data_IF_927625387310
#
_entry.id   IF_927625387310
#
_cell.length_a   1.000
_cell.length_b   1.000
_cell.length_c   1.000
_cell.angle_alpha   90.00
_cell.angle_beta   90.00
_cell.angle_gamma   90.00
#
_symmetry.space_group_name_H-M   'P 1'
#
loop_
_entity.id
_entity.type
_entity.pdbx_description
1 polymer ?
#
# COMPACT_ATOMS: atom_id res chain seq x y z
N UNK A 1 45.45 10.32 8.48
CA UNK A 1 45.92 10.99 7.68
C UNK A 1 45.22 11.00 6.81
N UNK A 2 44.37 11.49 5.58
CA UNK A 2 43.06 11.97 6.25
C UNK A 2 40.89 11.86 6.25
N UNK A 3 40.73 12.88 6.96
CA UNK A 3 38.97 12.39 6.92
C UNK A 3 38.74 13.20 5.52
N UNK A 4 37.58 13.31 4.69
CA UNK A 4 36.90 13.90 4.15
C UNK A 4 35.56 13.62 4.35
N UNK A 5 35.55 15.37 4.98
CA UNK A 5 34.14 15.61 5.33
C UNK A 5 34.09 16.65 3.33
N UNK A 6 32.53 16.30 2.92
CA UNK A 6 32.19 17.72 2.01
C UNK A 6 30.75 17.99 2.77
N UNK A 7 30.85 19.15 3.44
CA UNK A 7 29.77 20.33 3.25
C UNK A 7 29.47 20.68 1.74
N UNK A 8 27.89 21.01 2.07
CA UNK A 8 27.25 21.74 0.72
C UNK A 8 27.03 22.81 1.01
N UNK A 9 27.82 24.07 1.07
CA UNK A 9 27.45 25.66 1.02
C UNK A 9 26.31 25.99 -0.04
N UNK A 10 25.50 26.81 1.17
CA UNK A 10 24.70 28.64 0.66
C UNK A 10 25.41 28.92 -0.37
N UNK A 11 24.29 29.35 -1.39
CA UNK A 11 25.08 30.63 -1.94
C UNK A 11 23.71 31.59 -2.46
N UNK A 12 23.85 32.45 -2.27
CA UNK A 12 22.97 33.99 -2.61
C UNK A 12 22.75 34.64 -3.64
N UNK A 13 21.43 34.89 -3.44
CA UNK A 13 20.63 36.02 -5.01
C UNK A 13 21.61 36.77 -5.37
N UNK A 14 20.98 36.62 -6.63
CA UNK A 14 21.43 38.04 -7.63
C UNK A 14 19.85 39.23 -8.21
N UNK A 15 20.25 40.34 -7.98
CA UNK A 15 19.12 41.08 -8.31
C UNK A 15 18.97 41.19 -10.19
N UNK A 16 17.69 41.28 -10.37
CA UNK A 16 17.47 42.30 -11.73
C UNK A 16 16.35 43.03 -11.89
N UNK A 17 16.89 44.19 -11.73
CA UNK A 17 15.64 45.22 -11.90
C UNK A 17 15.20 45.93 -13.31
N UNK A 18 13.58 45.99 -13.39
CA UNK A 18 13.56 46.85 -14.44
C UNK A 18 11.69 47.18 -14.90
N UNK A 19 11.66 48.30 -14.27
CA UNK A 19 10.15 49.46 -15.14
C UNK A 19 9.26 48.75 -15.12
N UNK A 20 8.24 49.53 -14.08
CA UNK A 20 6.73 49.38 -14.06
C UNK A 20 6.61 50.34 -15.55
N UNK A 21 5.48 49.84 -15.97
CA UNK A 21 4.21 50.74 -16.54
C UNK A 21 3.05 50.75 -16.13
N UNK A 22 2.89 51.89 -15.16
CA UNK A 22 1.52 52.21 -14.83
C UNK A 22 0.76 52.71 -16.24
N UNK A 23 -0.70 51.57 -15.79
CA UNK A 23 -1.52 51.89 -16.46
C UNK A 23 -3.09 52.09 -15.35
N UNK A 24 -3.46 53.04 -15.16
CA UNK A 24 -4.33 53.54 -14.19
C UNK A 24 -5.85 52.99 -14.36
N UNK A 25 -6.39 51.67 -13.95
CA UNK A 25 -7.62 51.20 -13.64
C UNK A 25 -7.82 52.20 -12.48
N UNK A 26 -9.35 52.87 -12.41
CA UNK A 26 -9.69 53.26 -11.57
C UNK A 26 -11.10 52.25 -10.63
N UNK A 27 -10.84 51.38 -10.19
CA UNK A 27 -12.12 50.33 -9.68
C UNK A 27 -12.50 51.16 -8.64
N UNK A 28 -13.79 51.04 -8.97
CA UNK A 28 -15.08 51.92 -7.69
C UNK A 28 -14.81 50.57 -6.32
N UNK A 29 -15.14 51.22 -5.00
CA UNK A 29 -15.33 50.66 -3.61
C UNK A 29 -16.04 49.71 -4.03
N UNK A 30 -15.95 48.81 -3.25
CA UNK A 30 -16.75 46.74 -3.07
C UNK A 30 -17.90 47.34 -1.97
N UNK A 31 -18.74 46.41 -2.75
CA UNK A 31 -20.22 46.60 -1.87
C UNK A 31 -19.94 45.97 -0.30
N UNK A 32 -20.61 46.30 -0.06
CA UNK A 32 -20.92 46.04 1.80
C UNK A 32 -21.69 45.29 1.69
N UNK A 33 -21.61 43.65 1.69
CA UNK A 33 -22.36 42.20 1.67
C UNK A 33 -22.53 41.96 3.36
N UNK A 34 -24.08 42.05 3.73
CA UNK A 34 -24.53 41.50 4.95
C UNK A 34 -23.84 40.16 4.96
N UNK A 35 -23.73 39.60 6.27
CA UNK A 35 -23.31 38.06 6.39
C UNK A 35 -24.07 36.90 5.88
N UNK A 36 -23.95 35.98 5.07
CA UNK A 36 -24.53 35.12 4.67
C UNK A 36 -25.10 34.20 5.61
N UNK A 37 -25.87 33.68 6.12
CA UNK A 37 -26.80 32.90 7.19
C UNK A 37 -27.04 31.96 6.12
N UNK A 38 -26.58 30.70 5.97
CA UNK A 38 -26.77 29.39 5.88
C UNK A 38 -27.87 29.13 6.29
N UNK A 39 -28.71 28.36 5.71
CA UNK A 39 -30.46 28.38 5.70
C UNK A 39 -29.74 26.54 6.36
N UNK A 40 -30.22 26.26 7.34
CA UNK A 40 -29.76 24.90 8.19
C UNK A 40 -30.62 24.07 7.42
N UNK A 41 -29.83 23.46 6.13
CA UNK A 41 -30.35 22.20 5.58
C UNK A 41 -30.86 21.39 6.23
N UNK A 42 -32.00 20.91 6.78
CA UNK A 42 -32.91 19.47 7.37
C UNK A 42 -32.13 18.61 6.37
N UNK A 43 -30.98 17.50 6.50
CA UNK A 43 -30.75 16.05 6.24
C UNK A 43 -32.33 15.66 5.92
N UNK A 44 -32.75 15.94 5.17
CA UNK A 44 -33.99 14.35 4.76
C UNK A 44 -34.37 13.36 4.59
N UNK A 45 -32.59 13.40 3.87
CA UNK A 45 -32.31 11.81 3.33
C UNK A 45 -30.76 11.93 2.44
N UNK A 46 -30.14 11.30 3.55
CA UNK A 46 -28.76 11.06 2.41
C UNK A 46 -28.94 10.41 1.11
N UNK A 47 -28.22 10.90 0.22
CA UNK A 47 -28.42 10.05 -0.94
C UNK A 47 -27.56 8.85 -0.89
N UNK A 48 -28.54 7.35 -1.74
CA UNK A 48 -27.43 6.38 -1.47
C UNK A 48 -26.21 5.74 -2.51
N UNK A 49 -26.07 7.29 -2.98
CA UNK A 49 -24.06 7.05 -3.04
C UNK A 49 -23.27 6.92 -1.41
N UNK A 50 -24.46 6.93 -0.63
CA UNK A 50 -23.08 6.88 0.70
C UNK A 50 -23.49 5.25 1.29
N UNK A 51 -23.55 4.33 0.19
CA UNK A 51 -24.02 2.85 0.17
C UNK A 51 -21.86 2.44 0.76
N UNK A 52 -21.74 2.77 1.89
CA UNK A 52 -20.35 2.25 2.50
C UNK A 52 -20.30 1.07 2.17
N UNK A 53 -20.47 0.13 1.32
CA UNK A 53 -20.41 -1.16 0.77
C UNK A 53 -19.97 -1.74 1.75
N UNK A 54 -20.67 -3.19 2.66
CA UNK A 54 -19.88 -3.78 3.48
C UNK A 54 -18.85 -3.97 3.61
N UNK A 55 -17.99 -4.37 4.47
CA UNK A 55 -16.40 -4.66 4.84
C UNK A 55 -16.73 -5.87 3.46
N UNK A 56 -16.23 -6.59 3.07
CA UNK A 56 -15.76 -7.54 2.53
C UNK A 56 -14.28 -8.06 2.81
N UNK A 57 -14.06 -9.40 3.86
CA UNK A 57 -12.89 -9.53 4.13
C UNK A 57 -11.83 -10.31 3.15
N UNK A 58 -10.96 -9.66 3.36
CA UNK A 58 -9.50 -10.14 2.11
C UNK A 58 -9.36 -11.75 1.75
N UNK A 59 -10.52 -12.35 2.32
CA UNK A 59 -10.63 -13.64 1.83
C UNK A 59 -11.89 -14.23 1.06
N UNK A 60 -12.68 -13.11 0.68
CA UNK A 60 -13.77 -13.33 -0.35
C UNK A 60 -13.55 -13.31 -1.51
N UNK A 61 -12.80 -13.98 -3.01
CA UNK A 61 -12.32 -13.81 -3.94
C UNK A 61 -13.11 -12.82 -4.89
N UNK A 62 -14.99 -12.74 -4.66
CA UNK A 62 -15.44 -11.39 -5.28
C UNK A 62 -15.62 -10.10 -4.72
N UNK A 63 -14.71 -9.73 -3.88
CA UNK A 63 -15.02 -8.72 -2.58
C UNK A 63 -14.50 -7.39 -3.61
N UNK A 64 -14.87 -6.77 -3.81
CA UNK A 64 -14.14 -5.29 -3.63
C UNK A 64 -12.96 -5.33 -2.39
N UNK A 65 -11.94 -5.17 -2.63
CA UNK A 65 -11.11 -4.16 -1.29
C UNK A 65 -10.83 -2.92 -1.06
N UNK A 66 -11.20 -2.89 -0.15
CA UNK A 66 -10.69 -1.76 1.08
C UNK A 66 -9.67 -1.45 1.66
N UNK A 67 -9.03 -0.57 1.15
CA UNK A 67 -7.65 -0.04 1.96
C UNK A 67 -7.32 1.56 2.08
N UNK A 68 -6.66 1.85 2.88
CA UNK A 68 -5.97 3.39 3.26
C UNK A 68 -4.76 3.68 3.49
N UNK A 69 -4.16 4.16 3.56
CA UNK A 69 -3.16 4.69 3.89
C UNK A 69 -2.68 4.80 5.42
N UNK A 70 -2.02 4.90 6.08
CA UNK A 70 -1.36 4.74 7.68
C UNK A 70 -1.09 6.49 8.00
N UNK A 71 -1.72 6.93 7.94
CA UNK A 71 -1.54 8.60 8.40
C UNK A 71 -0.03 8.73 9.30
N UNK A 72 -0.15 7.90 10.25
CA UNK A 72 0.90 8.30 11.75
C UNK A 72 1.04 7.05 12.15
N UNK A 73 2.01 6.89 13.14
CA UNK A 73 2.49 5.69 13.92
C UNK A 73 1.21 4.97 14.85
N UNK A 74 0.88 3.95 14.93
CA UNK A 74 -0.19 3.45 15.63
C UNK A 74 0.05 2.39 16.38
N UNK A 75 -0.85 1.98 17.55
CA UNK A 75 -0.36 0.47 18.11
C UNK A 75 -1.47 -0.20 17.51
N UNK A 76 -1.29 -1.45 17.33
CA UNK A 76 -2.59 -2.48 16.84
C UNK A 76 -2.93 -3.15 17.85
N UNK A 77 -4.11 -3.50 18.55
CA UNK A 77 -4.73 -4.05 19.85
C UNK A 77 -5.50 -5.26 19.07
N UNK A 78 -5.57 -6.56 20.34
CA UNK A 78 -5.76 -7.44 20.07
C UNK A 78 -7.40 -7.78 20.02
N UNK A 79 -8.03 -6.15 20.55
CA UNK A 79 -9.83 -6.24 20.39
C UNK A 79 -9.64 -4.39 20.20
N UNK A 80 -10.96 -4.13 19.51
CA UNK A 80 -11.26 -2.60 19.31
C UNK A 80 -11.27 -1.73 20.78
N UNK A 81 -10.32 -1.63 21.69
CA UNK A 81 -10.23 -0.69 22.95
C UNK A 81 -9.03 -0.97 23.03
N UNK A 82 -9.00 0.35 23.76
CA UNK A 82 -7.13 0.50 24.31
C UNK A 82 -6.65 -0.17 25.59
N UNK A 83 -7.33 -1.01 26.38
CA UNK A 83 -7.55 -1.78 27.40
C UNK A 83 -6.87 -2.81 26.84
N UNK A 84 -6.88 -3.44 25.53
CA UNK A 84 -6.63 -5.20 25.28
C UNK A 84 -5.37 -4.37 25.13
N UNK A 85 -4.44 -6.14 24.80
CA UNK A 85 -2.80 -6.23 24.68
C UNK A 85 -2.47 -5.35 23.61
N UNK A 86 -1.62 -5.06 23.26
CA UNK A 86 -0.99 -4.05 21.86
C UNK A 86 -0.11 -5.79 20.92
N UNK A 87 -0.72 -6.06 19.93
CA UNK A 87 -0.50 -7.19 19.36
C UNK A 87 0.77 -6.76 18.66
N UNK A 88 0.54 -5.27 18.09
CA UNK A 88 1.94 -4.66 17.02
C UNK A 88 1.72 -3.20 16.67
N UNK A 89 2.84 -2.80 16.49
CA UNK A 89 3.25 -1.10 15.79
C UNK A 89 2.77 -1.03 14.53
N UNK A 90 1.50 -0.19 13.81
CA UNK A 90 1.53 0.17 12.40
C UNK A 90 2.38 1.59 12.45
N UNK A 91 3.34 1.60 11.37
CA UNK A 91 4.44 2.28 11.16
C UNK A 91 3.52 3.55 9.76
N UNK A 92 3.62 4.91 9.54
CA UNK A 92 3.40 5.76 8.55
C UNK A 92 3.80 4.94 6.98
N UNK A 93 5.26 4.58 7.07
CA UNK A 93 5.93 4.38 6.39
C UNK A 93 6.49 2.99 6.07
N UNK A 94 6.86 2.14 5.25
CA UNK A 94 7.21 1.01 5.04
C UNK A 94 8.80 1.22 5.43
N UNK A 95 9.01 0.03 5.25
CA UNK A 95 10.68 -0.22 5.28
C UNK A 95 11.31 0.40 4.12
N UNK A 96 10.54 0.55 3.26
CA UNK A 96 11.38 0.52 1.62
C UNK A 96 11.07 2.27 1.53
N UNK A 97 10.47 2.77 2.33
CA UNK A 97 9.93 4.34 2.38
C UNK A 97 8.89 4.77 2.14
N UNK A 98 8.21 4.03 1.83
CA UNK A 98 6.99 4.22 0.84
C UNK A 98 5.68 4.61 1.95
N UNK A 99 4.95 5.27 1.79
CA UNK A 99 3.65 5.22 2.49
C UNK A 99 3.18 3.54 2.89
N UNK A 100 3.14 3.28 4.20
CA UNK A 100 2.72 2.01 4.58
C UNK A 100 0.91 1.90 4.30
N UNK A 101 0.26 0.91 3.68
CA UNK A 101 -1.36 1.13 4.08
C UNK A 101 -1.86 -0.24 4.14
N UNK A 102 -3.01 -0.21 4.26
CA UNK A 102 -3.38 -1.40 5.55
C UNK A 102 -4.69 -1.59 4.68
N UNK A 103 -5.14 -3.26 4.38
CA UNK A 103 -6.27 -3.32 3.66
C UNK A 103 -7.69 -3.83 5.25
N UNK A 104 -8.67 -3.26 5.11
CA UNK A 104 -9.62 -3.31 6.31
C UNK A 104 -10.64 -4.42 5.95
N UNK A 105 -10.66 -5.02 7.22
CA UNK A 105 -10.98 -6.55 7.00
C UNK A 105 -12.17 -6.67 8.33
N UNK A 106 -12.77 -5.30 8.93
CA UNK A 106 -13.96 -5.17 9.85
C UNK A 106 -13.47 -3.81 10.70
N UNK A 107 -15.00 -3.63 10.69
CA UNK A 107 -14.80 -2.33 11.48
C UNK A 107 -16.10 -2.30 12.93
N UNK A 108 -15.41 -1.64 13.84
CA UNK A 108 -16.45 -1.86 15.30
C UNK A 108 -16.35 -0.54 15.91
N UNK A 109 -17.68 -0.14 16.25
CA UNK A 109 -17.52 1.41 17.17
C UNK A 109 -18.03 0.79 18.49
N UNK A 110 -16.66 1.21 19.25
CA UNK A 110 -16.66 1.19 21.09
C UNK A 110 -16.38 2.38 21.51
N UNK A 111 -17.23 2.85 22.82
CA UNK A 111 -16.72 4.19 23.60
C UNK A 111 -16.63 5.27 22.71
N UNK A 112 -18.00 5.27 21.23
CA UNK A 112 -17.24 6.58 20.50
C UNK A 112 -16.54 6.54 19.83
N UNK A 113 -15.60 5.30 19.75
CA UNK A 113 -14.78 5.20 18.68
C UNK A 113 -14.78 4.28 17.93
N UNK A 114 -14.23 4.54 16.53
CA UNK A 114 -14.10 3.85 15.19
C UNK A 114 -12.99 3.23 15.26
N UNK A 115 -13.10 1.88 15.06
CA UNK A 115 -11.75 1.01 15.29
C UNK A 115 -12.09 0.12 13.83
N UNK A 116 -10.72 -0.33 13.11
CA UNK A 116 -10.79 -1.01 12.01
C UNK A 116 -9.94 -1.97 11.87
N UNK A 117 -10.58 -2.96 11.82
CA UNK A 117 -9.66 -4.59 12.56
C UNK A 117 -8.89 -4.51 10.75
N UNK A 118 -7.47 -4.46 10.68
CA UNK A 118 -6.19 -4.43 9.90
C UNK A 118 -5.36 -5.66 9.77
N UNK A 119 -4.67 -6.55 8.80
CA UNK A 119 -3.58 -7.24 8.58
C UNK A 119 -2.28 -6.63 9.03
N UNK A 120 -1.61 -6.97 9.70
CA UNK A 120 -0.16 -6.65 10.21
C UNK A 120 1.27 -7.27 9.49
N UNK A 121 1.72 -6.87 8.87
CA UNK A 121 3.01 -7.05 8.46
C UNK A 121 3.83 -8.02 9.56
N UNK A 122 3.48 -8.89 10.09
CA UNK A 122 4.79 -9.78 10.81
C UNK A 122 5.24 -11.13 10.22
N UNK A 123 5.99 -11.49 11.36
CA UNK A 123 6.62 -13.27 10.69
C UNK A 123 5.88 -13.73 10.95
N UNK A 124 4.73 -14.07 12.01
CA UNK A 124 3.49 -14.72 12.16
C UNK A 124 2.67 -14.07 11.10
N UNK A 125 2.51 -14.64 10.08
CA UNK A 125 1.69 -13.98 8.79
C UNK A 125 0.38 -14.31 8.76
N UNK A 126 -0.54 -13.65 8.66
CA UNK A 126 -1.68 -13.39 9.28
C UNK A 126 -2.28 -13.04 10.65
N UNK A 127 -1.66 -12.25 11.01
CA UNK A 127 -1.57 -11.68 12.28
C UNK A 127 -2.54 -10.05 12.25
N UNK A 128 -3.81 -10.06 12.59
CA UNK A 128 -4.73 -8.96 12.82
C UNK A 128 -4.58 -8.37 14.03
N UNK A 129 -4.68 -6.80 13.80
CA UNK A 129 -5.24 -6.06 15.14
C UNK A 129 -6.02 -5.04 14.84
N UNK A 130 -6.82 -4.36 15.55
CA UNK A 130 -7.64 -3.00 16.18
C UNK A 130 -6.58 -2.00 16.05
N UNK A 131 -7.04 -0.71 15.17
CA UNK A 131 -6.47 0.51 15.22
C UNK A 131 -7.29 1.25 14.97
N UNK A 132 -7.60 2.59 15.41
CA UNK A 132 -8.75 3.83 15.50
C UNK A 132 -8.55 4.22 13.66
N UNK A 133 -9.72 4.15 13.67
CA UNK A 133 -9.91 5.16 12.51
C UNK A 133 -9.48 6.00 11.84
N UNK A 134 -9.03 7.12 13.12
CA UNK A 134 -7.95 8.36 12.92
C UNK A 134 -7.36 8.54 12.56
N UNK A 135 -6.19 7.09 12.63
CA UNK A 135 -5.01 6.55 12.38
C UNK A 135 -4.80 6.74 10.89
N UNK A 136 -5.88 6.46 10.18
CA UNK A 136 -5.88 6.01 8.90
C UNK A 136 -6.60 7.07 8.06
N UNK A 137 -5.88 7.20 6.72
CA UNK A 137 -6.33 8.16 5.84
C UNK A 137 -7.58 7.78 4.84
N UNK A 138 -8.26 8.65 3.89
CA UNK A 138 -9.38 8.27 2.87
C UNK A 138 -9.23 6.63 2.61
N UNK A 139 -10.36 6.17 2.12
CA UNK A 139 -10.40 4.80 1.81
C UNK A 139 -10.13 5.13 0.59
N UNK A 140 -9.46 3.69 0.03
CA UNK A 140 -9.16 3.70 -1.40
C UNK A 140 -9.94 2.20 -1.71
N UNK A 141 -10.31 1.79 -2.85
CA UNK A 141 -11.32 0.57 -3.56
C UNK A 141 -10.34 0.40 -4.48
N UNK A 142 -10.13 -1.31 -4.32
CA UNK A 142 -9.54 -1.97 -5.71
C UNK A 142 -10.76 -3.05 -5.48
N UNK A 143 -10.75 -3.87 -7.24
CA UNK A 143 -11.41 -5.03 -7.48
C UNK A 143 -10.67 -6.02 -8.02
N UNK A 144 -9.67 -5.81 -7.88
CA UNK A 144 -8.24 -6.95 -8.46
C UNK A 144 -7.72 -7.77 -7.55
N UNK A 145 -7.78 -9.33 -8.10
CA UNK A 145 -6.69 -10.12 -6.96
C UNK A 145 -6.21 -10.94 -7.58
N UNK A 146 -4.78 -10.96 -6.96
CA UNK A 146 -3.62 -12.37 -7.53
C UNK A 146 -3.61 -13.41 -7.11
N UNK A 147 -3.61 -14.83 -7.83
CA UNK A 147 -3.65 -15.94 -7.07
C UNK A 147 -2.10 -16.43 -7.65
N UNK A 148 -1.15 -16.57 -6.20
CA UNK A 148 0.05 -17.47 -6.81
C UNK A 148 -0.27 -18.65 -6.34
N UNK A 149 0.04 -19.98 -7.25
CA UNK A 149 -0.28 -21.36 -7.12
C UNK A 149 1.68 -21.60 -7.88
N UNK A 150 1.91 -21.74 -6.08
CA UNK A 150 3.53 -22.48 -6.05
C UNK A 150 3.93 -23.74 -6.06
N UNK A 151 2.09 -24.80 -6.62
CA UNK A 151 2.42 -26.26 -6.98
C UNK A 151 2.69 -26.01 -8.76
N UNK A 152 1.61 -25.33 -9.53
CA UNK A 152 2.00 -24.91 -11.20
C UNK A 152 2.70 -24.18 -11.48
N UNK A 153 3.12 -22.71 -10.46
CA UNK A 153 3.94 -22.15 -10.78
C UNK A 153 3.87 -20.89 -11.69
N UNK A 154 2.50 -20.55 -11.05
CA UNK A 154 1.68 -19.45 -11.90
C UNK A 154 1.15 -18.13 -10.98
N UNK A 155 1.20 -17.17 -11.71
CA UNK A 155 0.59 -15.76 -11.76
C UNK A 155 -0.59 -15.80 -12.33
N UNK A 156 -1.95 -15.69 -11.90
CA UNK A 156 -3.06 -15.21 -12.17
C UNK A 156 -3.91 -13.58 -11.39
N UNK A 157 -3.53 -12.87 -12.42
CA UNK A 157 -4.40 -11.44 -11.75
C UNK A 157 -5.92 -11.38 -12.72
N UNK A 158 -6.98 -11.56 -11.69
CA UNK A 158 -8.35 -11.39 -11.20
C UNK A 158 -8.70 -10.10 -11.57
N UNK A 159 -9.56 -9.62 -12.34
CA UNK A 159 -10.14 -8.14 -11.72
C UNK A 159 -12.08 -8.08 -12.29
N UNK A 160 -12.78 -8.19 -10.98
CA UNK A 160 -13.77 -8.21 -11.13
C UNK A 160 -14.03 -9.67 -11.15
N UNK A 161 -13.39 -10.64 -10.69
CA UNK A 161 -13.56 -12.24 -11.05
C UNK A 161 -13.10 -12.80 -12.55
N UNK A 162 -13.04 -11.55 -13.48
CA UNK A 162 -12.27 -12.00 -14.49
C UNK A 162 -10.84 -12.35 -14.67
N UNK A 163 -10.36 -13.53 -15.44
CA UNK A 163 -8.97 -13.32 -15.88
C UNK A 163 -8.17 -12.21 -16.73
N UNK A 164 -7.28 -11.40 -15.96
CA UNK A 164 -6.86 -10.37 -17.23
C UNK A 164 -5.22 -10.52 -16.99
N UNK A 165 -4.75 -11.84 -16.72
CA UNK A 165 -3.60 -11.48 -16.68
C UNK A 165 -2.96 -12.99 -16.14
N UNK A 166 -2.28 -14.00 -17.10
CA UNK A 166 -1.61 -15.36 -16.25
C UNK A 166 -0.27 -15.36 -16.64
N UNK A 167 0.41 -15.24 -15.81
CA UNK A 167 2.03 -15.79 -16.58
C UNK A 167 2.72 -16.93 -15.46
N UNK A 168 4.13 -17.43 -15.93
CA UNK A 168 4.71 -18.47 -15.03
C UNK A 168 5.83 -17.84 -14.05
N UNK A 169 5.88 -18.03 -13.14
CA UNK A 169 6.48 -17.48 -12.13
C UNK A 169 7.63 -18.32 -11.34
N UNK A 170 8.94 -17.93 -10.52
CA UNK A 170 9.82 -18.25 -9.75
C UNK A 170 9.28 -18.43 -8.47
N UNK A 171 8.93 -19.28 -7.37
CA UNK A 171 8.71 -18.86 -6.01
C UNK A 171 10.17 -19.23 -5.02
N UNK A 172 9.90 -19.41 -3.75
CA UNK A 172 10.58 -19.89 -2.84
C UNK A 172 11.32 -21.24 -3.04
N UNK A 173 12.69 -21.36 -2.93
CA UNK A 173 13.43 -22.61 -2.45
C UNK A 173 12.84 -23.21 -1.42
N UNK A 174 13.08 -24.35 -1.38
CA UNK A 174 12.74 -25.44 0.01
C UNK A 174 12.97 -25.04 1.32
N UNK A 175 14.28 -24.62 0.93
CA UNK A 175 14.62 -24.12 2.37
C UNK A 175 14.50 -22.45 2.68
N UNK A 176 13.74 -21.73 1.63
CA UNK A 176 13.44 -20.41 1.85
C UNK A 176 12.15 -20.43 0.88
N UNK A 177 10.71 -20.98 1.15
CA UNK A 177 9.61 -21.31 0.89
C UNK A 177 8.50 -19.88 0.62
N UNK A 178 8.60 -19.34 -0.59
CA UNK A 178 7.20 -18.44 -0.07
C UNK A 178 5.80 -18.87 0.58
N UNK A 179 5.63 -18.13 1.24
CA UNK A 179 4.69 -18.17 2.47
C UNK A 179 3.39 -18.22 1.57
N UNK A 180 2.65 -19.65 2.31
CA UNK A 180 0.94 -19.57 1.85
C UNK A 180 0.21 -18.68 2.81
N UNK A 181 -1.16 -18.43 2.08
CA UNK A 181 -2.07 -17.41 2.63
C UNK A 181 -2.24 -16.17 2.06
N UNK A 182 -2.87 -15.16 2.81
CA UNK A 182 -3.39 -13.97 2.21
C UNK A 182 -3.25 -13.28 2.61
N UNK A 183 -2.74 -11.76 1.66
CA UNK A 183 -1.94 -11.17 1.86
C UNK A 183 -2.47 -9.91 0.63
N UNK A 184 -1.77 -8.40 0.59
CA UNK A 184 -2.15 -7.42 0.02
C UNK A 184 -0.89 -6.61 -0.80
N UNK A 185 -0.72 -6.07 -1.54
CA UNK A 185 0.24 -5.54 -2.59
C UNK A 185 0.38 -4.05 -1.80
N UNK A 186 1.23 -4.05 -0.76
CA UNK A 186 1.40 -2.25 -0.02
C UNK A 186 2.10 -1.21 -1.24
N UNK A 187 3.00 -1.84 -1.64
CA UNK A 187 3.43 -0.50 -2.52
C UNK A 187 3.94 -1.44 -3.80
N UNK A 188 4.63 -0.13 -4.93
CA UNK A 188 5.32 -0.53 -6.12
C UNK A 188 6.44 0.31 -6.18
N UNK A 189 7.41 -0.10 -6.30
CA UNK A 189 8.91 -0.22 -6.70
C UNK A 189 9.53 -0.33 -7.62
N UNK A 190 10.12 0.63 -7.71
CA UNK A 190 11.60 0.99 -8.94
C UNK A 190 12.72 1.37 -8.94
N UNK A 191 13.78 1.43 -9.91
CA UNK A 191 14.91 2.07 -9.93
C UNK A 191 16.05 1.43 -8.90
N UNK A 192 15.68 0.11 -8.86
CA UNK A 192 16.84 -0.54 -8.28
C UNK A 192 18.58 -0.28 -8.65
N UNK A 193 19.41 -1.11 -7.47
CA UNK A 193 20.61 -0.53 -8.27
C UNK A 193 20.88 -2.60 -8.25
N UNK A 194 20.06 -3.02 -7.71
CA UNK A 194 20.76 -4.80 -8.06
C UNK A 194 19.42 -5.05 -8.67
N UNK A 195 20.00 -6.02 -10.14
CA UNK A 195 19.46 -6.27 -11.01
C UNK A 195 18.63 -7.58 -11.00
N UNK A 196 18.79 -7.60 -9.75
CA UNK A 196 17.89 -8.94 -9.54
C UNK A 196 16.68 -9.01 -9.09
N UNK A 197 16.20 -7.74 -8.81
CA UNK A 197 14.36 -7.16 -9.20
C UNK A 197 14.13 -6.60 -10.30
N UNK A 198 14.88 -6.75 -11.51
CA UNK A 198 14.38 -6.56 -13.08
C UNK A 198 13.90 -5.06 -12.70
N UNK A 199 12.65 -4.72 -13.65
CA UNK A 199 12.57 -3.04 -13.42
C UNK A 199 11.40 -2.99 -12.75
N UNK A 200 10.70 -3.61 -12.16
CA UNK A 200 9.74 -3.18 -11.39
C UNK A 200 9.51 -4.53 -10.40
N UNK A 201 9.18 -3.95 -9.02
CA UNK A 201 8.50 -5.29 -7.58
C UNK A 201 7.44 -4.05 -7.23
N UNK A 202 6.68 -5.39 -5.99
CA UNK A 202 5.81 -4.83 -5.64
C UNK A 202 5.93 -5.72 -4.43
N UNK A 203 5.97 -4.59 -3.25
CA UNK A 203 6.02 -5.38 -1.78
C UNK A 203 4.72 -5.43 -1.17
N UNK A 204 4.69 -6.98 -0.88
CA UNK A 204 3.85 -7.38 0.03
C UNK A 204 3.30 -6.96 1.16
N UNK A 205 2.28 -7.65 2.15
CA UNK A 205 2.27 -7.65 3.87
C UNK A 205 3.07 -9.13 4.35
N UNK A 206 3.32 -9.67 3.32
CA UNK A 206 3.95 -11.10 3.49
C UNK A 206 5.19 -11.21 3.94
N UNK A 207 5.76 -11.89 5.18
CA UNK A 207 6.77 -12.22 5.90
C UNK A 207 7.13 -13.33 5.17
N UNK A 208 8.91 -13.66 5.26
CA UNK A 208 9.26 -15.01 4.94
C UNK A 208 9.30 -15.97 6.19
N UNK A 209 9.07 -16.84 6.21
CA UNK A 209 8.84 -17.56 7.64
C UNK A 209 10.51 -18.11 7.72
N UNK A 210 11.34 -18.13 6.81
CA UNK A 210 12.76 -18.82 7.38
C UNK A 210 13.83 -17.52 7.17
N UNK A 211 13.31 -16.34 6.96
CA UNK A 211 14.47 -15.50 6.68
C UNK A 211 14.00 -14.16 7.87
N UNK A 212 13.62 -14.17 8.57
CA UNK A 212 13.20 -13.15 9.43
C UNK A 212 14.18 -12.18 10.03
N UNK A 213 15.56 -12.30 9.70
CA UNK A 213 16.52 -11.36 10.05
C UNK A 213 17.21 -10.76 9.03
N UNK A 214 16.74 -10.79 7.68
CA UNK A 214 16.80 -10.21 6.50
C UNK A 214 16.56 -8.63 6.72
N UNK A 215 17.16 -7.81 6.30
CA UNK A 215 16.82 -6.36 6.50
C UNK A 215 15.16 -5.62 5.16
N UNK A 216 14.83 -5.10 6.70
CA UNK A 216 13.24 -5.11 6.11
C UNK A 216 12.54 -6.33 6.79
N UNK A 217 12.80 -7.21 7.24
CA UNK A 217 12.58 -8.13 8.14
C UNK A 217 11.62 -9.16 7.14
N UNK A 218 12.31 -10.02 6.24
CA UNK A 218 12.03 -10.67 5.26
C UNK A 218 10.85 -10.61 4.41
N UNK A 219 10.29 -9.62 4.07
CA UNK A 219 9.66 -9.75 3.01
C UNK A 219 9.66 -9.89 1.75
N UNK A 220 8.46 -10.69 1.29
CA UNK A 220 8.24 -11.32 0.28
C UNK A 220 7.36 -10.50 -0.94
N UNK A 221 8.59 -9.98 -1.68
CA UNK A 221 8.10 -9.64 -2.95
C UNK A 221 7.24 -9.83 -3.86
N UNK A 222 7.09 -9.50 -5.45
CA UNK A 222 6.66 -9.53 -6.57
C UNK A 222 7.39 -9.11 -7.70
N UNK A 223 8.20 -9.63 -8.17
CA UNK A 223 9.25 -8.43 -8.97
C UNK A 223 9.97 -9.35 -10.31
N UNK A 224 10.29 -8.65 -11.19
CA UNK A 224 11.20 -9.06 -12.06
C UNK A 224 12.48 -10.09 -12.17
N UNK A 225 13.40 -10.23 -12.84
CA UNK A 225 14.78 -10.49 -12.49
C UNK A 225 15.59 -10.55 -13.59
N UNK A 226 16.75 -10.83 -13.54
CA UNK A 226 17.91 -11.01 -14.38
C UNK A 226 18.35 -11.76 -14.83
N UNK A 227 17.34 -13.02 -14.01
CA UNK A 227 17.97 -14.78 -14.64
C UNK A 227 16.27 -15.12 -14.77
N UNK A 228 16.10 -14.91 -16.39
CA UNK A 228 14.30 -15.36 -16.45
C UNK A 228 14.57 -16.99 -16.90
N UNK A 229 15.59 -17.45 -17.40
CA UNK A 229 15.53 -18.39 -17.78
C UNK A 229 15.25 -19.75 -16.58
N UNK A 230 15.17 -19.03 -15.51
CA UNK A 230 15.16 -20.01 -14.21
C UNK A 230 13.56 -19.89 -13.76
N UNK A 231 12.93 -19.11 -14.83
CA UNK A 231 11.61 -19.38 -14.57
C UNK A 231 10.99 -20.38 -15.46
N UNK A 232 9.84 -21.43 -15.09
CA UNK A 232 9.49 -21.41 -13.91
C UNK A 232 10.40 -22.12 -12.66
N UNK A 233 10.08 -21.92 -11.65
CA UNK A 233 10.68 -23.15 -10.71
C UNK A 233 10.79 -22.75 -8.96
N UNK A 234 11.61 -23.21 -8.56
CA UNK A 234 11.67 -23.13 -6.73
C UNK A 234 12.93 -22.38 -6.56
N UNK A 235 13.26 -21.26 -7.10
CA UNK A 235 14.54 -20.50 -7.21
C UNK A 235 14.26 -19.42 -6.57
N UNK A 236 14.34 -18.77 -5.88
CA UNK A 236 13.83 -17.71 -4.77
C UNK A 236 14.23 -17.95 -3.14
N UNK A 237 14.89 -16.57 -2.68
CA UNK A 237 14.30 -16.35 -1.26
C UNK A 237 13.27 -16.16 -0.50
N UNK A 238 12.14 -16.69 -1.17
CA UNK A 238 10.79 -16.36 -0.95
C UNK A 238 10.34 -15.60 -1.74
N UNK A 239 10.55 -14.72 -2.99
CA UNK A 239 10.07 -13.84 -3.27
C UNK A 239 9.46 -14.48 -4.70
N UNK A 240 8.33 -13.78 -5.22
CA UNK A 240 7.61 -14.18 -6.51
C UNK A 240 8.94 -13.53 -7.34
N UNK A 241 9.02 -14.29 -8.45
CA UNK A 241 10.06 -13.74 -9.62
C UNK A 241 9.24 -13.77 -10.91
N UNK A 242 9.03 -12.69 -11.79
CA UNK A 242 8.38 -12.86 -13.24
C UNK A 242 9.20 -12.17 -13.79
N UNK A 243 9.20 -12.73 -15.50
CA UNK A 243 10.07 -12.19 -16.41
C UNK A 243 9.71 -11.15 -16.39
N UNK A 244 10.48 -10.18 -17.11
CA UNK A 244 10.74 -8.41 -17.00
C UNK A 244 9.22 -7.91 -18.18
N UNK A 245 9.27 -8.65 -19.08
CA UNK A 245 7.86 -8.54 -19.67
C UNK A 245 6.77 -8.87 -18.69
N UNK A 246 6.61 -9.44 -18.15
CA UNK A 246 5.56 -10.15 -17.53
C UNK A 246 5.15 -9.02 -16.33
N UNK A 247 6.34 -8.71 -15.78
CA UNK A 247 5.82 -7.22 -14.39
C UNK A 247 6.02 -6.56 -14.80
N UNK A 248 6.00 -6.03 -15.79
CA UNK A 248 5.42 -4.57 -16.49
C UNK A 248 4.29 -4.88 -16.89
N UNK A 249 3.85 -5.49 -17.88
CA UNK A 249 2.76 -6.19 -17.70
C UNK A 249 1.75 -5.90 -16.97
N UNK A 250 2.08 -6.74 -15.51
CA UNK A 250 1.49 -6.89 -14.45
C UNK A 250 1.16 -5.38 -13.91
N UNK A 251 2.25 -4.76 -13.81
CA UNK A 251 2.04 -3.32 -13.23
C UNK A 251 1.26 -2.53 -14.08
N UNK A 252 0.56 -2.39 -15.00
CA UNK A 252 -0.31 -1.60 -15.89
C UNK A 252 -1.74 -1.72 -15.21
N UNK A 253 -1.89 -3.51 -15.17
CA UNK A 253 -2.94 -3.72 -14.31
C UNK A 253 -3.50 -4.14 -12.62
N UNK A 254 -2.30 -3.98 -12.20
CA UNK A 254 -2.20 -4.62 -10.34
C UNK A 254 -1.86 -3.15 -9.79
N UNK A 255 -2.73 -2.47 -8.96
CA UNK A 255 -3.10 -1.49 -8.05
C UNK A 255 -2.43 -1.60 -6.53
N UNK A 256 -1.80 -0.64 -5.88
CA UNK A 256 -1.74 -1.02 -4.84
C UNK A 256 -2.75 -1.21 -3.78
N UNK A 257 -2.75 -2.38 -2.71
CA UNK A 257 -4.05 -2.72 -2.66
C UNK A 257 -4.78 -3.59 -3.11
N UNK A 258 -4.08 -4.11 -4.11
CA UNK A 258 -4.51 -5.77 -4.35
C UNK A 258 -4.48 -6.79 -3.42
N UNK A 259 -5.44 -7.69 -3.38
CA UNK A 259 -5.27 -9.35 -2.38
C UNK A 259 -4.39 -9.52 -3.27
N UNK A 260 -3.44 -10.79 -2.52
CA UNK A 260 -2.84 -11.96 -2.88
C UNK A 260 -3.04 -13.21 -2.61
N UNK A 261 -3.29 -14.22 -2.86
CA UNK A 261 -3.54 -15.45 -2.41
C UNK A 261 -2.25 -16.18 -2.62
N UNK A 262 -1.76 -16.78 -1.77
CA UNK A 262 -0.59 -17.94 -1.87
C UNK A 262 -0.81 -19.10 -1.53
N UNK A 263 -1.07 -20.27 -2.67
CA UNK A 263 -1.33 -21.73 -2.47
C UNK A 263 -0.14 -22.42 -2.58
#
# INVERSE_FOLDING_TARGET
MPVAVFAASFVMAALVSSRLVQSRVVGAPPPTTAPWAYPAARLTTLPSALDIRRLIALRNPAAVTRWAPVLRAVLAHGLPNLKSPVVGLLRARTSDGTTNIVVADAEADVAGTTWVRVGLAKVRNGTEGWVPRSALGGWSFVDTRLVIDRARFTATLFRAGHIIFRAPVGVGAPGTPTPAGHFYVRDRLSGFSSPIYGPLAFGTNAKSPTLTDWPGGGVVGIHGTNQPWLIPGRISHGCIRLRNAAIIRLGRLMPVGTTVTIE
#
